data_IF_024014338664
#
_entry.id   IF_024014338664
#
_cell.length_a   1.000
_cell.length_b   1.000
_cell.length_c   1.000
_cell.angle_alpha   90.00
_cell.angle_beta   90.00
_cell.angle_gamma   90.00
#
_symmetry.space_group_name_H-M   'P 1'
#
loop_
_entity.id
_entity.type
_entity.pdbx_description
1 polymer ?
#
# COMPACT_ATOMS: atom_id res chain seq x y z
N UNK A 1 -91.10 23.50 6.14
CA UNK A 1 -91.12 21.98 7.25
C UNK A 1 -91.43 20.88 6.41
N UNK A 2 -91.12 20.06 6.52
CA UNK A 2 -89.55 19.24 6.66
C UNK A 2 -88.96 17.98 6.60
N UNK A 3 -87.76 17.87 6.21
CA UNK A 3 -87.56 16.36 6.27
C UNK A 3 -87.22 15.48 5.21
N UNK A 4 -86.72 15.39 4.46
CA UNK A 4 -85.62 14.18 4.75
C UNK A 4 -85.44 12.79 4.32
N UNK A 5 -84.89 11.80 4.07
CA UNK A 5 -84.46 10.23 3.41
C UNK A 5 -85.51 10.17 2.64
N UNK A 6 -84.67 9.89 0.98
CA UNK A 6 -84.80 8.91 0.36
C UNK A 6 -84.09 9.81 -1.07
N UNK A 7 -82.84 9.91 -0.81
CA UNK A 7 -81.57 9.62 -1.41
C UNK A 7 -80.16 8.97 -0.93
N UNK A 8 -81.11 7.90 -0.12
CA UNK A 8 -79.40 6.83 0.12
C UNK A 8 -79.49 5.62 -1.22
N UNK A 9 -78.96 5.67 -2.18
CA UNK A 9 -78.54 4.68 -3.17
C UNK A 9 -78.23 4.99 -4.37
N UNK A 10 -76.95 5.43 -4.78
CA UNK A 10 -76.17 5.90 -5.61
C UNK A 10 -74.84 5.99 -5.37
N UNK A 11 -74.23 6.02 -4.29
CA UNK A 11 -72.64 6.58 -3.97
C UNK A 11 -71.79 4.99 -3.16
N UNK A 12 -71.98 4.19 -3.56
CA UNK A 12 -71.04 3.04 -2.49
C UNK A 12 -70.65 1.59 -3.76
N UNK A 13 -70.28 1.83 -4.79
CA UNK A 13 -69.03 0.79 -5.61
C UNK A 13 -68.15 1.39 -5.88
N UNK A 14 -67.17 1.12 -5.34
CA UNK A 14 -65.82 2.10 -6.14
C UNK A 14 -64.43 1.87 -5.18
N UNK A 15 -64.76 1.50 -3.65
CA UNK A 15 -63.65 1.13 -3.11
C UNK A 15 -63.46 -0.17 -2.10
N UNK A 16 -62.86 -1.49 -3.45
CA UNK A 16 -62.63 -2.57 -2.70
C UNK A 16 -61.69 -3.35 -3.71
N UNK A 17 -60.95 -4.02 -3.83
CA UNK A 17 -59.97 -4.60 -4.23
C UNK A 17 -59.19 -4.67 -5.50
N UNK A 18 -58.28 -3.38 -4.84
CA UNK A 18 -56.97 -3.63 -5.37
C UNK A 18 -56.19 -4.95 -4.62
N UNK A 19 -56.61 -6.43 -5.26
CA UNK A 19 -55.91 -7.93 -4.38
C UNK A 19 -54.01 -7.81 -5.29
N UNK A 20 -53.54 -7.21 -4.23
CA UNK A 20 -52.71 -7.10 -4.16
C UNK A 20 -52.11 -9.07 -4.99
N UNK A 21 -51.68 -9.28 -6.35
CA UNK A 21 -51.42 -10.43 -6.80
C UNK A 21 -50.02 -10.74 -6.07
N UNK A 22 -49.74 -11.80 -5.20
CA UNK A 22 -49.30 -12.36 -4.28
C UNK A 22 -49.08 -13.82 -5.38
N UNK A 23 -47.99 -12.93 -6.13
CA UNK A 23 -47.61 -13.91 -7.24
C UNK A 23 -46.39 -15.58 -6.51
N UNK A 24 -47.31 -16.27 -6.40
CA UNK A 24 -47.18 -17.31 -5.71
C UNK A 24 -45.87 -17.87 -6.29
N UNK A 25 -44.57 -17.62 -5.58
CA UNK A 25 -43.19 -18.51 -6.02
C UNK A 25 -42.96 -19.39 -5.65
N UNK A 26 -42.69 -20.71 -5.89
CA UNK A 26 -42.71 -22.22 -5.54
C UNK A 26 -40.86 -22.73 -5.85
N UNK A 27 -40.38 -23.33 -4.57
CA UNK A 27 -38.77 -23.23 -4.93
C UNK A 27 -38.77 -24.95 -4.48
N UNK A 28 -37.77 -25.69 -5.28
CA UNK A 28 -37.61 -27.30 -5.04
C UNK A 28 -36.52 -27.06 -5.20
N UNK A 29 -36.22 -28.19 -4.27
CA UNK A 29 -34.75 -28.86 -3.82
C UNK A 29 -34.17 -30.21 -3.52
N UNK A 30 -33.22 -30.46 -3.48
CA UNK A 30 -33.53 -31.87 -3.02
C UNK A 30 -32.16 -31.61 -1.67
N UNK A 31 -32.64 -32.31 -0.71
CA UNK A 31 -32.09 -32.38 0.66
C UNK A 31 -30.60 -33.39 0.51
N UNK A 32 -29.75 -33.82 1.36
CA UNK A 32 -28.42 -34.39 1.75
C UNK A 32 -28.51 -36.25 1.83
N UNK A 33 -29.79 -36.30 1.86
CA UNK A 33 -30.95 -37.77 2.19
C UNK A 33 -31.19 -37.88 0.59
N UNK A 34 -31.50 -36.94 -0.33
CA UNK A 34 -31.91 -37.22 -1.83
C UNK A 34 -33.29 -37.12 -1.88
N UNK A 35 -34.09 -36.59 -0.91
CA UNK A 35 -35.14 -35.90 -1.00
C UNK A 35 -35.89 -34.66 -1.53
N UNK A 36 -36.48 -34.88 -2.04
CA UNK A 36 -37.12 -33.36 -2.92
C UNK A 36 -38.16 -33.16 -2.06
N UNK A 37 -37.61 -31.38 -1.69
CA UNK A 37 -38.72 -30.61 -0.94
C UNK A 37 -39.53 -29.40 -1.77
N UNK A 38 -40.69 -28.94 -1.70
CA UNK A 38 -41.34 -28.31 -2.02
C UNK A 38 -41.89 -27.60 -1.09
N UNK A 39 -41.58 -25.44 -1.04
CA UNK A 39 -42.02 -24.50 -0.21
C UNK A 39 -41.70 -23.61 -1.09
N UNK A 40 -42.86 -22.68 -0.54
CA UNK A 40 -43.31 -21.35 -0.51
C UNK A 40 -41.75 -20.44 0.09
N UNK A 41 -42.38 -20.91 1.01
CA UNK A 41 -40.74 -20.49 2.33
C UNK A 41 -39.67 -21.69 2.47
N UNK A 42 -38.65 -21.49 2.35
CA UNK A 42 -37.47 -22.76 2.15
C UNK A 42 -37.07 -22.31 3.53
N UNK A 43 -36.96 -23.49 4.15
CA UNK A 43 -35.92 -23.13 5.74
C UNK A 43 -34.59 -22.60 5.41
N UNK A 44 -33.68 -22.03 6.25
CA UNK A 44 -32.61 -21.60 6.08
C UNK A 44 -31.69 -22.84 5.74
N UNK A 45 -31.27 -23.82 6.22
CA UNK A 45 -30.82 -25.12 5.87
C UNK A 45 -30.81 -25.11 3.97
N UNK A 46 -31.97 -24.79 3.78
CA UNK A 46 -31.99 -25.15 2.13
C UNK A 46 -30.94 -23.52 1.35
N UNK A 47 -30.78 -23.21 2.11
CA UNK A 47 -29.77 -22.27 1.53
C UNK A 47 -27.96 -23.10 1.01
N UNK A 48 -28.12 -24.44 1.81
CA UNK A 48 -27.18 -24.84 1.60
C UNK A 48 -26.69 -25.87 0.19
N UNK A 49 -28.18 -26.23 -0.69
CA UNK A 49 -28.24 -26.68 -1.63
C UNK A 49 -28.96 -26.06 -2.98
N UNK A 50 -28.87 -26.32 -4.14
CA UNK A 50 -29.10 -25.61 -5.40
C UNK A 50 -31.30 -25.92 -5.13
N UNK A 51 -31.97 -24.76 -5.25
CA UNK A 51 -33.26 -24.46 -5.72
C UNK A 51 -33.79 -23.98 -6.71
N UNK A 52 -34.43 -24.56 -7.58
CA UNK A 52 -35.40 -24.26 -8.50
C UNK A 52 -36.45 -23.47 -8.11
N UNK A 53 -36.65 -22.26 -8.72
CA UNK A 53 -37.40 -21.54 -8.78
C UNK A 53 -38.67 -21.83 -9.88
N UNK A 54 -39.64 -22.51 -8.62
CA UNK A 54 -40.83 -22.76 -10.09
C UNK A 54 -42.09 -21.52 -10.19
N UNK A 55 -42.58 -21.11 -11.36
CA UNK A 55 -43.87 -20.66 -11.20
C UNK A 55 -45.32 -20.96 -10.69
N UNK A 56 -45.97 -20.15 -11.67
CA UNK A 56 -47.54 -20.93 -10.68
C UNK A 56 -48.26 -22.11 -11.42
N UNK A 57 -47.20 -22.74 -12.77
CA UNK A 57 -47.47 -23.61 -13.32
C UNK A 57 -46.83 -24.98 -13.33
N UNK A 58 -45.63 -24.77 -11.96
CA UNK A 58 -44.96 -25.75 -11.73
C UNK A 58 -43.64 -26.05 -12.49
N UNK A 59 -43.26 -24.79 -13.54
CA UNK A 59 -42.51 -24.53 -14.41
C UNK A 59 -40.85 -23.76 -14.05
N UNK A 60 -39.56 -24.54 -14.34
CA UNK A 60 -38.72 -23.83 -13.79
C UNK A 60 -38.47 -22.73 -14.55
N UNK A 61 -38.57 -21.46 -13.81
CA UNK A 61 -38.21 -20.12 -13.67
C UNK A 61 -36.97 -19.37 -13.23
N UNK A 62 -36.05 -20.36 -12.77
CA UNK A 62 -34.26 -20.24 -12.55
C UNK A 62 -33.96 -20.83 -11.58
N UNK A 63 -32.26 -20.69 -11.19
CA UNK A 63 -31.70 -21.67 -10.13
C UNK A 63 -31.18 -20.64 -9.22
N UNK A 64 -31.64 -21.04 -7.88
CA UNK A 64 -31.04 -20.25 -6.99
C UNK A 64 -29.35 -20.94 -6.55
N UNK A 65 -28.63 -21.05 -6.78
CA UNK A 65 -26.91 -21.26 -6.21
C UNK A 65 -27.12 -22.01 -4.87
N UNK A 66 -26.67 -23.04 -4.46
CA UNK A 66 -25.85 -23.00 -2.67
C UNK A 66 -25.83 -21.65 -2.19
N UNK A 67 -25.46 -21.16 -0.99
CA UNK A 67 -24.79 -20.16 -0.49
C UNK A 67 -23.16 -21.22 -0.37
N UNK A 68 -22.28 -19.93 -0.80
CA UNK A 68 -20.73 -20.44 -0.61
C UNK A 68 -20.60 -20.81 0.45
N UNK A 69 -19.87 -21.78 0.80
CA UNK A 69 -19.58 -21.82 2.17
C UNK A 69 -18.33 -20.73 2.54
N UNK A 70 -18.12 -20.71 3.72
CA UNK A 70 -16.90 -20.16 4.86
C UNK A 70 -15.81 -19.79 4.01
N UNK A 71 -15.51 -21.17 3.34
CA UNK A 71 -13.75 -21.33 2.75
C UNK A 71 -14.05 -20.71 1.30
N UNK A 72 -15.03 -21.31 0.86
CA UNK A 72 -15.02 -20.59 -0.88
C UNK A 72 -15.47 -18.71 -1.09
N UNK A 73 -16.04 -18.12 0.63
CA UNK A 73 -15.92 -16.52 0.45
C UNK A 73 -14.25 -16.34 1.33
N UNK A 74 -13.92 -16.88 1.79
CA UNK A 74 -12.55 -16.51 1.96
C UNK A 74 -11.73 -16.20 1.04
N UNK A 75 -11.54 -17.88 0.20
CA UNK A 75 -10.88 -17.73 -1.52
C UNK A 75 -11.32 -16.49 -1.99
N UNK A 76 -12.34 -16.71 -2.24
CA UNK A 76 -12.92 -15.26 -2.78
C UNK A 76 -12.31 -14.04 -2.58
N UNK A 77 -12.33 -13.98 -1.35
CA UNK A 77 -11.80 -12.37 -0.79
C UNK A 77 -10.05 -12.47 -0.81
N UNK A 78 -9.92 -13.67 -0.77
CA UNK A 78 -8.48 -13.31 -1.55
C UNK A 78 -7.78 -13.25 -2.42
N UNK A 79 -8.40 -13.90 -3.44
CA UNK A 79 -8.24 -13.52 -4.87
C UNK A 79 -8.55 -12.13 -5.54
N UNK A 80 -9.39 -11.61 -5.15
CA UNK A 80 -9.95 -10.37 -5.18
C UNK A 80 -9.13 -9.19 -4.40
N UNK A 81 -8.40 -9.70 -3.07
CA UNK A 81 -7.32 -9.18 -2.65
C UNK A 81 -6.33 -8.92 -3.59
N UNK A 82 -5.79 -10.31 -4.32
CA UNK A 82 -4.39 -10.37 -4.76
C UNK A 82 -4.71 -9.82 -6.05
N UNK A 83 -6.14 -9.73 -6.60
CA UNK A 83 -6.13 -8.98 -8.03
C UNK A 83 -6.00 -7.16 -7.66
N UNK A 84 -7.00 -6.55 -6.71
CA UNK A 84 -6.59 -5.54 -6.58
C UNK A 84 -4.68 -4.87 -5.79
N UNK A 85 -4.44 -5.57 -5.46
CA UNK A 85 -3.03 -5.23 -4.84
C UNK A 85 -1.94 -5.76 -6.20
N UNK A 86 -2.37 -6.60 -7.49
CA UNK A 86 -1.21 -6.37 -8.66
C UNK A 86 -2.46 -4.85 -9.53
N UNK A 87 -3.42 -4.49 -9.39
CA UNK A 87 -3.54 -3.41 -10.08
C UNK A 87 -3.48 -2.34 -9.72
N UNK A 88 -3.21 -2.18 -7.92
CA UNK A 88 -2.43 -0.98 -7.67
C UNK A 88 -0.95 -1.32 -8.33
N UNK A 89 -0.50 -2.46 -7.87
CA UNK A 89 1.10 -2.18 -8.42
C UNK A 89 1.28 -2.08 -9.64
N UNK A 90 0.23 -2.31 -10.50
CA UNK A 90 0.84 -1.77 -11.79
C UNK A 90 0.05 0.10 -12.38
N UNK A 91 -0.74 0.40 -11.24
CA UNK A 91 -0.76 1.34 -11.69
C UNK A 91 0.25 2.36 -11.13
N UNK A 92 0.38 2.41 -9.88
CA UNK A 92 1.98 2.98 -9.72
C UNK A 92 3.08 2.44 -10.25
N UNK A 93 3.33 1.63 -11.39
CA UNK A 93 4.82 1.44 -12.17
C UNK A 93 4.21 1.91 -13.37
N UNK A 94 2.87 2.79 -13.66
CA UNK A 94 2.43 3.02 -14.95
C UNK A 94 2.82 4.78 -14.39
N UNK A 95 2.37 4.97 -13.32
CA UNK A 95 2.61 6.36 -12.89
C UNK A 95 3.88 7.02 -12.83
N UNK A 96 5.20 5.92 -12.60
CA UNK A 96 6.10 6.30 -12.25
C UNK A 96 6.92 6.09 -13.42
N UNK A 97 6.80 5.36 -14.79
CA UNK A 97 7.14 5.86 -16.08
C UNK A 97 6.37 6.46 -16.37
N UNK A 98 5.28 7.19 -16.39
CA UNK A 98 4.72 8.55 -16.82
C UNK A 98 5.98 9.79 -16.08
N UNK A 99 6.10 9.35 -15.01
CA UNK A 99 7.13 10.92 -14.07
C UNK A 99 8.43 10.60 -14.74
N UNK A 100 8.93 9.46 -15.08
CA UNK A 100 10.24 9.36 -15.71
C UNK A 100 10.18 9.68 -16.72
N UNK A 101 9.50 9.90 -17.53
CA UNK A 101 9.62 10.22 -19.11
C UNK A 101 9.17 11.86 -19.44
N UNK A 102 8.22 12.08 -18.09
CA UNK A 102 7.80 13.23 -18.07
C UNK A 102 9.37 14.36 -17.31
N UNK A 103 9.81 13.92 -16.49
CA UNK A 103 11.21 14.73 -16.08
C UNK A 103 12.15 14.62 -16.69
N UNK A 104 12.26 13.64 -17.68
CA UNK A 104 13.62 13.64 -18.30
C UNK A 104 13.57 13.01 -19.52
N UNK A 105 13.59 14.03 -20.78
CA UNK A 105 13.31 13.63 -22.27
C UNK A 105 14.58 12.90 -22.97
N UNK A 106 15.57 12.68 -22.41
CA UNK A 106 17.21 11.62 -22.76
C UNK A 106 17.72 11.52 -21.45
N UNK A 107 18.27 10.13 -22.09
CA UNK A 107 19.21 9.91 -21.00
C UNK A 107 20.62 10.40 -20.62
N UNK A 108 20.69 11.48 -21.38
CA UNK A 108 21.93 12.58 -20.84
C UNK A 108 21.28 13.74 -20.27
N UNK A 109 19.89 13.89 -19.65
CA UNK A 109 19.20 14.82 -19.07
C UNK A 109 19.39 13.69 -17.32
N UNK A 110 18.54 12.80 -17.55
CA UNK A 110 18.59 12.11 -16.25
C UNK A 110 19.91 11.83 -16.16
N UNK A 111 21.28 11.26 -16.83
CA UNK A 111 22.63 11.21 -16.01
C UNK A 111 22.94 13.00 -15.85
N UNK A 112 23.04 14.09 -16.39
CA UNK A 112 23.11 15.08 -15.61
C UNK A 112 22.50 15.40 -14.12
N UNK A 113 21.68 15.27 -13.85
CA UNK A 113 20.59 15.20 -12.99
C UNK A 113 20.97 14.50 -11.75
N UNK A 114 21.78 12.92 -12.29
CA UNK A 114 22.03 12.13 -11.40
C UNK A 114 23.49 12.73 -10.97
N UNK A 115 24.59 13.42 -11.83
CA UNK A 115 25.79 13.94 -11.59
C UNK A 115 25.70 14.95 -10.53
N UNK A 116 24.60 15.74 -11.09
CA UNK A 116 24.35 17.20 -10.09
C UNK A 116 24.18 16.77 -8.60
N UNK A 117 23.05 16.08 -8.47
CA UNK A 117 22.70 15.40 -7.64
C UNK A 117 24.23 14.89 -6.64
N UNK A 118 25.04 14.02 -7.35
CA UNK A 118 26.27 13.57 -6.83
C UNK A 118 27.09 14.08 -6.52
N UNK A 119 27.27 15.41 -7.57
CA UNK A 119 28.09 16.40 -7.03
C UNK A 119 28.16 17.06 -5.46
N UNK A 120 26.74 17.40 -5.05
CA UNK A 120 26.34 18.19 -3.71
C UNK A 120 26.73 17.04 -3.03
N UNK A 121 26.61 16.22 -3.11
CA UNK A 121 27.40 15.26 -1.22
C UNK A 121 28.52 14.82 -1.75
N UNK A 122 29.26 14.42 -2.70
CA UNK A 122 30.53 14.91 -3.01
C UNK A 122 31.16 16.10 -2.45
N UNK A 123 30.72 17.51 -2.25
CA UNK A 123 31.34 17.95 -1.93
C UNK A 123 31.10 18.24 0.03
N UNK A 124 29.79 17.71 0.23
CA UNK A 124 29.60 17.55 1.51
C UNK A 124 30.33 16.50 2.11
N UNK A 125 30.81 15.62 1.69
CA UNK A 125 32.37 14.35 1.84
C UNK A 125 33.55 14.63 2.12
N UNK A 126 33.59 15.64 1.06
CA UNK A 126 34.90 16.49 0.89
C UNK A 126 35.34 17.44 2.18
N UNK A 127 34.06 18.46 2.87
CA UNK A 127 34.03 19.07 3.88
C UNK A 127 34.29 17.96 5.18
N UNK A 128 33.64 17.40 4.87
CA UNK A 128 33.60 16.19 6.28
C UNK A 128 34.81 15.77 6.64
N UNK A 129 35.56 14.64 5.24
CA UNK A 129 36.52 14.48 5.47
C UNK A 129 38.32 15.57 5.58
N UNK A 130 37.87 17.15 4.66
CA UNK A 130 38.74 17.58 5.79
C UNK A 130 38.77 17.73 7.23
N UNK A 131 37.59 17.93 8.02
CA UNK A 131 36.98 18.34 9.01
C UNK A 131 37.73 16.86 9.97
N UNK A 132 37.51 15.94 9.60
CA UNK A 132 38.04 14.86 10.18
C UNK A 132 39.39 14.67 10.30
N UNK A 133 40.17 14.95 9.14
CA UNK A 133 41.61 15.45 8.87
C UNK A 133 42.23 16.36 9.94
N UNK A 134 41.57 17.66 10.17
CA UNK A 134 41.75 18.81 10.98
C UNK A 134 41.81 17.52 12.30
N UNK A 135 40.52 17.21 12.97
CA UNK A 135 40.93 16.70 14.14
C UNK A 135 41.53 15.96 14.22
N UNK A 136 42.23 14.87 13.70
CA UNK A 136 43.03 14.27 13.67
C UNK A 136 44.34 14.51 13.99
N UNK A 137 44.63 15.57 13.13
CA UNK A 137 46.07 16.34 13.72
C UNK A 137 46.14 16.89 14.82
N UNK A 138 45.03 17.58 15.49
CA UNK A 138 44.72 18.14 16.79
C UNK A 138 44.91 16.98 17.66
N UNK A 139 44.11 15.99 17.55
CA UNK A 139 44.21 14.81 18.71
C UNK A 139 45.75 14.60 18.54
N UNK A 140 46.67 14.36 17.51
CA UNK A 140 48.19 13.46 17.28
C UNK A 140 48.98 14.51 18.12
N UNK A 141 48.93 15.66 18.12
CA UNK A 141 49.17 16.74 18.64
C UNK A 141 49.25 17.21 20.25
N UNK A 142 48.23 16.79 20.43
CA UNK A 142 47.85 16.36 21.92
C UNK A 142 48.00 14.98 22.99
N UNK A 143 48.25 14.34 22.00
CA UNK A 143 48.79 12.98 22.05
C UNK A 143 50.69 13.25 22.43
N UNK A 144 51.02 13.99 21.36
CA UNK A 144 52.64 14.42 21.07
C UNK A 144 53.38 14.90 22.97
N UNK A 145 52.25 16.08 23.11
CA UNK A 145 52.69 16.86 24.48
C UNK A 145 52.07 16.16 25.48
N UNK A 146 51.11 14.73 25.53
CA UNK A 146 51.27 14.15 26.76
C UNK A 146 52.45 13.27 26.55
N UNK A 147 52.96 12.52 25.58
CA UNK A 147 53.32 11.52 25.69
C UNK A 147 55.61 12.09 25.76
N UNK A 148 55.58 13.63 25.44
CA UNK A 148 57.25 14.05 26.08
C UNK A 148 56.62 14.70 27.27
N UNK A 149 55.88 14.86 28.35
CA UNK A 149 55.23 15.29 29.36
C UNK A 149 55.76 13.71 30.12
N UNK A 150 55.18 13.10 29.66
CA UNK A 150 55.64 11.19 30.48
C UNK A 150 57.12 11.58 30.20
N UNK A 151 57.60 10.95 29.19
CA UNK A 151 58.81 11.07 28.93
C UNK A 151 59.59 11.26 29.52
N UNK A 152 59.56 13.14 30.31
CA UNK A 152 60.38 13.50 31.24
C UNK A 152 60.35 12.89 32.81
N UNK A 153 59.58 11.47 33.11
CA UNK A 153 58.84 11.56 34.25
C UNK A 153 57.88 11.98 35.44
N UNK A 154 57.16 13.33 34.03
CA UNK A 154 56.27 14.01 35.15
C UNK A 154 54.78 12.85 34.11
N UNK A 155 53.88 12.76 35.11
CA UNK A 155 52.42 12.90 35.47
C UNK A 155 51.94 14.10 34.28
N UNK A 156 51.11 13.48 32.84
CA UNK A 156 50.38 14.39 32.17
C UNK A 156 49.28 15.28 32.97
N UNK A 157 49.04 16.48 32.60
CA UNK A 157 47.63 17.01 33.38
C UNK A 157 46.25 15.98 32.78
N UNK A 158 45.17 15.80 33.68
CA UNK A 158 44.57 15.18 33.30
C UNK A 158 43.17 16.23 32.53
N UNK A 159 43.56 17.17 32.13
CA UNK A 159 42.92 18.32 31.31
C UNK A 159 43.26 17.81 29.61
N UNK A 160 44.39 17.19 29.92
CA UNK A 160 45.19 16.96 28.30
C UNK A 160 44.43 15.49 27.76
N UNK A 161 44.17 14.63 28.63
CA UNK A 161 43.30 13.25 28.42
C UNK A 161 42.04 13.71 28.09
N UNK A 162 41.14 14.55 28.71
CA UNK A 162 39.90 15.03 28.73
C UNK A 162 39.52 15.59 27.37
N UNK A 163 40.70 16.90 26.88
CA UNK A 163 40.83 17.32 25.42
C UNK A 163 40.90 16.48 24.42
N UNK A 164 41.94 15.25 24.52
CA UNK A 164 41.85 13.88 23.77
C UNK A 164 40.95 13.20 23.36
N UNK A 165 40.14 13.01 24.89
CA UNK A 165 38.85 12.21 24.35
C UNK A 165 38.09 12.71 23.79
N UNK A 166 37.70 14.63 23.87
CA UNK A 166 37.14 14.98 23.42
C UNK A 166 37.14 15.41 21.72
N UNK A 167 38.20 15.91 21.50
CA UNK A 167 38.55 15.30 19.82
C UNK A 167 37.88 13.89 19.40
N UNK A 168 38.26 13.23 19.88
CA UNK A 168 37.97 11.78 19.80
C UNK A 168 36.60 11.45 19.79
N UNK A 169 35.68 11.62 20.31
CA UNK A 169 34.27 12.46 20.39
C UNK A 169 33.85 12.69 19.04
N UNK A 170 34.24 13.78 18.71
CA UNK A 170 34.03 14.47 17.52
C UNK A 170 34.39 14.22 16.45
N UNK A 171 35.69 13.28 15.93
CA UNK A 171 36.15 12.27 15.32
C UNK A 171 35.14 11.56 14.65
N UNK A 172 34.73 10.51 15.68
CA UNK A 172 33.71 9.77 15.74
C UNK A 172 32.36 9.73 15.28
N UNK A 173 31.95 11.48 15.26
CA UNK A 173 30.55 11.83 14.68
C UNK A 173 30.79 12.50 13.26
N UNK A 174 31.75 12.69 13.58
CA UNK A 174 32.45 13.03 12.04
C UNK A 174 32.40 12.24 10.54
N UNK A 175 32.99 10.86 11.29
CA UNK A 175 33.15 9.77 10.31
C UNK A 175 31.63 9.19 10.49
N UNK A 176 30.94 8.78 11.32
CA UNK A 176 29.21 8.70 11.24
C UNK A 176 28.70 9.46 10.49
N UNK A 177 29.31 10.68 10.10
CA UNK A 177 28.18 11.84 9.15
C UNK A 177 28.76 11.27 7.91
N UNK A 178 30.40 10.95 7.28
CA UNK A 178 30.62 10.63 6.50
C UNK A 178 30.37 9.27 5.89
N UNK A 179 30.00 8.25 6.88
CA UNK A 179 29.60 6.82 6.30
C UNK A 179 28.02 6.79 6.03
N UNK A 180 27.05 8.16 6.84
CA UNK A 180 25.82 8.37 6.15
C UNK A 180 25.62 8.58 4.74
N UNK A 181 26.62 9.29 4.64
CA UNK A 181 26.63 10.74 3.17
C UNK A 181 27.18 9.93 2.33
N UNK A 182 27.86 8.42 2.41
CA UNK A 182 28.99 7.67 1.67
C UNK A 182 27.59 6.92 1.04
N UNK A 183 26.78 5.77 2.49
CA UNK A 183 25.28 5.43 2.17
C UNK A 183 24.17 5.77 0.76
N UNK A 184 24.15 7.75 1.71
CA UNK A 184 23.48 8.37 0.37
C UNK A 184 23.75 8.33 -1.33
N UNK A 185 24.98 8.64 -0.86
CA UNK A 185 25.53 8.78 -2.54
C UNK A 185 25.35 7.36 -3.03
N UNK A 186 25.96 6.55 -2.78
CA UNK A 186 25.37 4.91 -3.49
C UNK A 186 23.88 4.97 -3.34
N UNK A 187 22.94 5.13 -2.98
CA UNK A 187 21.83 5.01 -2.92
C UNK A 187 21.50 5.72 -4.02
N UNK A 188 21.71 7.19 -4.11
CA UNK A 188 21.28 7.97 -5.55
C UNK A 188 21.68 6.99 -6.74
N UNK A 189 22.77 6.84 -6.60
CA UNK A 189 23.42 6.26 -7.96
C UNK A 189 22.90 5.24 -7.90
N UNK A 190 22.57 3.97 -7.53
CA UNK A 190 21.73 3.21 -7.64
C UNK A 190 20.49 3.52 -8.60
N UNK A 191 19.75 4.35 -7.50
CA UNK A 191 18.46 4.67 -8.30
C UNK A 191 18.55 5.19 -9.23
N UNK A 192 19.36 6.01 -9.59
CA UNK A 192 19.06 6.72 -10.91
C UNK A 192 19.92 5.73 -12.21
N UNK A 193 20.83 4.63 -11.87
CA UNK A 193 21.21 3.62 -12.89
C UNK A 193 19.69 2.43 -13.14
N UNK A 194 18.87 2.14 -12.04
CA UNK A 194 17.70 1.53 -12.55
C UNK A 194 16.37 2.57 -13.43
N UNK A 195 16.58 3.65 -12.95
CA UNK A 195 15.69 4.79 -13.49
C UNK A 195 16.54 4.89 -14.80
N UNK A 196 17.65 5.16 -15.23
CA UNK A 196 18.34 4.94 -16.67
C UNK A 196 17.61 3.33 -17.71
N UNK A 197 17.97 2.76 -16.50
CA UNK A 197 17.68 1.33 -17.75
C UNK A 197 16.10 1.14 -17.82
N UNK A 198 15.35 1.62 -17.19
CA UNK A 198 13.74 1.65 -17.04
C UNK A 198 13.28 2.76 -18.48
N UNK A 199 14.22 3.85 -18.56
CA UNK A 199 14.09 5.29 -19.14
C UNK A 199 14.69 4.75 -20.51
N UNK A 200 15.53 3.77 -20.86
CA UNK A 200 15.87 3.18 -22.01
C UNK A 200 14.73 2.12 -22.45
N UNK A 201 14.20 1.18 -21.73
CA UNK A 201 13.33 0.78 -22.09
C UNK A 201 12.04 1.54 -22.60
N UNK A 202 11.36 2.24 -21.66
CA UNK A 202 10.52 3.29 -22.24
C UNK A 202 10.72 3.81 -23.03
N UNK A 203 11.64 4.25 -23.88
CA UNK A 203 12.48 5.43 -25.38
C UNK A 203 11.95 3.76 -26.06
N UNK A 204 12.69 2.78 -26.24
CA UNK A 204 12.58 1.78 -27.24
C UNK A 204 11.11 1.23 -27.49
N UNK A 205 9.93 1.59 -26.50
CA UNK A 205 8.80 0.94 -26.69
C UNK A 205 8.32 2.13 -27.85
N UNK A 206 9.08 3.08 -27.98
CA UNK A 206 8.40 4.54 -28.89
C UNK A 206 8.93 4.31 -30.03
#
# INVERSE_FOLDING_TARGET
>A
MGFAVRLVMLASIGAMLAASVAQAQMYRWTDEEGRVHYSDSPPPEASRQERQILDERGLRRGVLERARTPEEIEEARRQEQAEEERRQAEAERERRDRILLQSFGSERELIAARDDRVALIDGALHITEENIRGLEEQKASLERRRDLIASRGREPPEALDEDIASVQRQIRVQEQLREERTAERRRIIEQFDADLERLRELLAER
#
